data_IF_405263724616
#
_entry.id   IF_405263724616
#
_cell.length_a   1.000
_cell.length_b   1.000
_cell.length_c   1.000
_cell.angle_alpha   90.00
_cell.angle_beta   90.00
_cell.angle_gamma   90.00
#
_symmetry.space_group_name_H-M   'P 1'
#
loop_
_entity.id
_entity.type
_entity.pdbx_description
1 polymer ?
#
# COMPACT_ATOMS: atom_id res chain seq x y z
N UNK A 1 12.16 -25.74 31.35
CA UNK A 1 12.24 -25.16 30.20
C UNK A 1 11.37 -24.85 29.15
N UNK A 2 10.21 -23.76 29.27
CA UNK A 2 9.45 -23.32 28.35
C UNK A 2 10.02 -23.46 26.54
N UNK A 3 9.50 -23.90 26.14
CA UNK A 3 9.81 -24.51 24.47
C UNK A 3 9.35 -22.86 23.57
N UNK A 4 9.84 -22.12 22.68
CA UNK A 4 9.45 -21.16 22.22
C UNK A 4 8.68 -21.24 21.07
N UNK A 5 7.34 -21.05 21.22
CA UNK A 5 6.44 -21.36 20.61
C UNK A 5 6.76 -21.39 18.97
N UNK A 6 6.50 -21.66 17.85
CA UNK A 6 6.68 -21.60 16.74
C UNK A 6 6.37 -20.12 15.87
N UNK A 7 5.41 -19.89 16.49
CA UNK A 7 5.11 -18.29 16.29
C UNK A 7 5.97 -17.51 16.21
N UNK A 8 6.60 -17.46 17.84
CA UNK A 8 7.57 -16.77 18.21
C UNK A 8 8.68 -16.74 17.46
N UNK A 9 9.25 -18.03 16.96
CA UNK A 9 10.33 -18.46 16.48
C UNK A 9 10.20 -18.04 14.73
N UNK A 10 9.05 -18.15 14.23
CA UNK A 10 8.81 -17.79 13.11
C UNK A 10 8.86 -15.85 13.34
N UNK A 11 8.92 -15.19 13.95
CA UNK A 11 8.24 -13.86 13.86
C UNK A 11 9.79 -13.17 14.45
N UNK A 12 10.89 -13.69 15.46
CA UNK A 12 12.37 -13.92 14.99
C UNK A 12 12.85 -13.65 13.78
N UNK A 13 12.84 -14.88 12.99
CA UNK A 13 13.50 -15.15 11.73
C UNK A 13 13.27 -13.97 10.63
N UNK A 14 11.40 -13.93 11.15
CA UNK A 14 11.11 -12.51 9.94
C UNK A 14 11.82 -11.76 10.32
N UNK A 15 12.05 -11.16 11.13
CA UNK A 15 12.61 -9.42 11.95
C UNK A 15 14.02 -9.70 11.79
N UNK A 16 14.72 -11.16 11.74
CA UNK A 16 16.32 -11.12 11.12
C UNK A 16 16.45 -10.82 9.58
N UNK A 17 15.31 -11.47 8.67
CA UNK A 17 15.42 -11.08 7.08
C UNK A 17 15.13 -9.87 6.75
N UNK A 18 14.35 -8.77 7.68
CA UNK A 18 14.07 -8.06 7.60
C UNK A 18 15.09 -6.91 7.59
N UNK A 19 15.90 -7.54 9.14
CA UNK A 19 17.26 -6.70 8.93
C UNK A 19 18.59 -6.73 8.06
N UNK A 20 18.50 -8.45 7.95
CA UNK A 20 19.93 -8.71 7.08
C UNK A 20 19.39 -8.96 5.52
N UNK A 21 18.18 -8.98 5.11
CA UNK A 21 17.98 -8.89 3.66
C UNK A 21 17.54 -7.54 3.10
N UNK A 22 17.47 -6.71 3.98
CA UNK A 22 16.46 -4.93 3.71
C UNK A 22 14.89 -5.75 3.25
N UNK A 23 14.55 -6.51 3.33
CA UNK A 23 13.01 -6.87 3.69
C UNK A 23 11.89 -5.86 3.79
N UNK A 24 11.61 -5.10 3.17
CA UNK A 24 10.12 -4.37 2.97
C UNK A 24 8.87 -4.58 3.67
N UNK A 25 8.24 -4.96 4.95
CA UNK A 25 6.50 -5.55 5.11
C UNK A 25 5.59 -5.25 4.45
N UNK A 26 5.04 -5.92 4.43
CA UNK A 26 3.72 -5.87 3.06
C UNK A 26 2.60 -4.81 4.16
N UNK A 27 1.85 -4.02 3.27
CA UNK A 27 0.91 -3.40 3.84
C UNK A 27 -0.23 -4.35 4.72
N UNK A 28 -0.97 -4.28 5.70
CA UNK A 28 -2.10 -4.76 6.40
C UNK A 28 -1.54 -5.37 7.27
N UNK A 29 -1.79 -6.75 7.41
CA UNK A 29 -1.64 -7.88 8.69
C UNK A 29 0.02 -7.66 9.40
N UNK A 30 0.89 -7.15 8.30
CA UNK A 30 2.16 -7.41 8.95
C UNK A 30 2.59 -6.11 9.38
N UNK A 31 1.34 -5.09 9.60
CA UNK A 31 2.02 -3.84 9.92
C UNK A 31 0.95 -2.88 10.48
N UNK A 32 -0.29 -3.13 10.03
CA UNK A 32 -1.04 -2.74 10.90
C UNK A 32 -1.77 -1.34 9.76
N UNK A 33 -0.69 -1.15 8.61
CA UNK A 33 -1.47 -0.34 7.71
C UNK A 33 -2.68 -0.42 6.88
N UNK A 34 -3.51 0.60 6.77
CA UNK A 34 -5.31 0.46 6.23
C UNK A 34 -4.73 0.53 4.63
N UNK A 35 -3.46 0.74 3.83
CA UNK A 35 -2.98 1.04 2.91
C UNK A 35 -2.72 -0.28 2.02
N UNK A 36 -2.78 -0.41 0.48
CA UNK A 36 -2.13 -1.15 -0.10
C UNK A 36 -0.76 -1.36 -0.22
N UNK A 37 0.23 -0.31 0.63
CA UNK A 37 1.32 -0.01 0.70
C UNK A 37 1.79 0.09 1.94
N UNK A 38 2.81 -0.41 2.64
CA UNK A 38 3.15 -0.09 4.08
C UNK A 38 3.96 1.44 4.03
N UNK A 39 3.84 1.97 5.39
CA UNK A 39 4.67 3.29 5.56
C UNK A 39 6.32 2.57 5.47
N UNK A 40 6.64 1.77 5.55
CA UNK A 40 8.06 1.76 5.84
C UNK A 40 8.57 0.97 4.10
N UNK A 41 7.38 0.44 3.59
CA UNK A 41 7.54 0.58 1.54
C UNK A 41 7.61 2.11 0.97
N UNK A 42 6.56 2.95 0.98
CA UNK A 42 6.53 4.23 0.66
C UNK A 42 7.71 4.95 1.28
N UNK A 43 8.72 4.34 2.56
CA UNK A 43 9.45 4.99 3.27
C UNK A 43 11.01 4.84 2.21
N UNK A 44 11.21 4.25 1.92
CA UNK A 44 12.12 3.09 1.02
C UNK A 44 11.83 4.01 -0.03
N UNK A 45 10.78 3.65 -1.02
CA UNK A 45 10.67 3.85 -2.57
C UNK A 45 11.28 5.68 -2.51
N UNK A 46 11.03 6.71 -1.68
CA UNK A 46 11.10 7.49 -1.04
C UNK A 46 12.61 7.76 -1.46
N UNK A 47 13.39 7.25 -0.62
CA UNK A 47 14.64 7.05 -0.28
C UNK A 47 15.36 7.18 -2.22
N UNK A 48 15.26 5.82 -2.71
CA UNK A 48 15.57 5.46 -4.16
C UNK A 48 15.04 5.93 -4.80
N UNK A 49 14.06 6.97 -4.98
CA UNK A 49 13.97 7.83 -5.99
C UNK A 49 14.76 9.21 -5.87
N UNK A 50 15.01 9.55 -4.57
CA UNK A 50 15.73 10.76 -4.36
C UNK A 50 16.82 10.61 -4.77
N UNK A 51 17.90 9.12 -4.36
CA UNK A 51 19.18 8.43 -5.00
C UNK A 51 19.14 8.48 -6.15
N UNK A 52 18.38 7.94 -6.87
CA UNK A 52 18.27 8.03 -8.23
C UNK A 52 17.85 9.25 -8.98
N UNK A 53 17.16 10.48 -8.86
CA UNK A 53 17.01 11.86 -8.96
C UNK A 53 18.39 12.72 -9.10
N UNK A 54 19.54 12.19 -7.66
CA UNK A 54 20.45 12.94 -7.61
C UNK A 54 21.64 12.16 -9.01
N UNK A 55 21.42 10.95 -9.24
CA UNK A 55 22.39 10.28 -9.97
C UNK A 55 21.86 11.29 -11.56
N UNK A 56 20.55 11.32 -11.82
CA UNK A 56 20.34 11.60 -13.10
C UNK A 56 20.54 13.11 -13.30
N UNK A 57 21.34 13.34 -14.68
CA UNK A 57 21.99 14.39 -15.14
C UNK A 57 20.09 15.69 -15.41
N UNK A 58 19.14 15.27 -15.54
CA UNK A 58 17.92 15.33 -15.75
C UNK A 58 17.11 16.62 -15.10
N UNK A 59 17.63 16.15 -13.36
CA UNK A 59 17.22 16.60 -12.49
C UNK A 59 18.15 17.63 -11.44
N UNK A 60 17.92 18.89 -11.39
CA UNK A 60 18.24 19.44 -10.08
C UNK A 60 17.46 20.35 -9.38
N UNK A 61 17.68 19.65 -7.95
CA UNK A 61 16.79 20.27 -7.05
C UNK A 61 17.12 21.47 -6.54
N UNK A 62 16.36 22.06 -6.10
CA UNK A 62 15.88 23.43 -5.70
C UNK A 62 15.91 23.73 -4.24
N UNK A 63 15.50 22.27 -3.64
CA UNK A 63 15.19 22.32 -1.89
C UNK A 63 16.56 21.63 -1.67
N UNK A 64 16.36 21.48 0.13
CA UNK A 64 16.87 20.02 0.56
C UNK A 64 16.48 18.59 -0.14
N UNK A 65 17.56 17.94 -0.57
CA UNK A 65 16.77 16.12 -1.10
C UNK A 65 15.87 15.89 -0.04
N UNK A 66 16.43 16.04 1.65
CA UNK A 66 15.14 15.16 2.57
C UNK A 66 13.53 16.19 2.56
N UNK A 67 13.72 17.62 2.38
CA UNK A 67 12.07 18.08 1.80
C UNK A 67 11.90 17.16 0.77
N UNK A 68 12.29 17.37 -0.56
CA UNK A 68 11.38 16.42 -1.35
C UNK A 68 11.36 15.34 -1.31
N UNK A 69 11.83 14.30 -0.38
CA UNK A 69 11.46 13.11 -0.02
C UNK A 69 10.45 13.05 0.57
N UNK A 70 10.42 13.92 1.72
CA UNK A 70 9.50 14.41 2.94
C UNK A 70 8.09 14.42 1.78
N UNK A 71 7.78 15.32 0.87
CA UNK A 71 7.14 16.00 0.05
C UNK A 71 6.75 14.30 -0.58
N UNK A 72 7.50 13.83 -1.21
CA UNK A 72 7.65 12.46 -2.12
C UNK A 72 6.40 11.59 -1.18
N UNK A 73 7.12 11.02 0.01
CA UNK A 73 6.26 10.52 1.49
C UNK A 73 4.68 11.06 1.18
N UNK A 74 4.64 12.12 1.46
CA UNK A 74 3.07 12.77 1.69
C UNK A 74 2.22 12.55 0.70
N UNK A 75 2.68 12.70 -0.54
CA UNK A 75 1.95 12.80 -1.91
C UNK A 75 1.45 11.15 -1.74
N UNK A 76 2.68 10.35 -1.84
CA UNK A 76 2.15 9.02 -1.70
C UNK A 76 1.30 8.49 -1.17
N UNK A 77 1.37 8.77 0.46
CA UNK A 77 1.01 8.48 1.33
C UNK A 77 -0.74 8.89 1.11
N UNK A 78 -1.09 10.50 0.83
CA UNK A 78 -2.47 10.97 0.63
C UNK A 78 -3.28 9.88 -0.58
N UNK A 79 -2.19 9.95 -1.57
CA UNK A 79 -3.10 9.09 -2.81
C UNK A 79 -3.20 7.53 -2.39
N UNK A 80 -1.85 6.40 -1.38
CA UNK A 80 -2.82 5.48 -1.16
C UNK A 80 -4.13 5.68 -0.14
N UNK A 81 -3.78 6.78 0.78
CA UNK A 81 -4.84 6.60 1.67
C UNK A 81 -6.35 7.08 0.46
N UNK A 82 -6.44 7.84 -0.67
CA UNK A 82 -7.46 7.89 -1.12
C UNK A 82 -8.09 6.83 -1.60
N UNK A 83 -6.86 5.75 -2.41
CA UNK A 83 -7.31 4.92 -2.95
C UNK A 83 -7.82 3.80 -1.68
N UNK A 84 -7.19 3.60 -0.85
CA UNK A 84 -7.71 3.05 0.52
C UNK A 84 -9.59 3.30 0.76
N UNK A 85 -9.85 4.27 0.54
CA UNK A 85 -11.12 5.37 0.52
C UNK A 85 -12.31 4.17 -0.70
N UNK A 86 -11.84 4.73 -1.42
CA UNK A 86 -12.54 3.98 -3.09
C UNK A 86 -12.28 2.58 -2.67
N UNK A 87 -11.34 1.66 -2.24
CA UNK A 87 -11.79 -0.14 -1.99
C UNK A 87 -12.62 0.14 -0.83
N UNK A 88 -12.55 0.50 0.14
CA UNK A 88 -13.73 0.17 0.62
C UNK A 88 -15.04 0.71 0.75
N UNK A 89 -15.03 1.86 0.03
CA UNK A 89 -16.38 2.15 -0.41
C UNK A 89 -17.24 1.15 -1.51
N UNK A 90 -16.14 0.91 -2.48
CA UNK A 90 -16.47 -0.55 -3.39
C UNK A 90 -16.92 -2.12 -2.47
N UNK A 91 -16.13 -2.10 -1.48
CA UNK A 91 -16.44 -3.57 -0.63
C UNK A 91 -18.24 -3.32 0.15
N UNK A 92 -18.41 -1.78 0.38
CA UNK A 92 -18.89 -1.88 1.29
C UNK A 92 -20.34 -1.60 0.64
N UNK A 93 -20.62 -1.19 -1.19
CA UNK A 93 -21.70 -1.55 -2.14
C UNK A 93 -21.54 -3.33 -2.24
N UNK A 94 -20.78 -3.69 -2.16
CA UNK A 94 -21.24 -5.48 -2.42
C UNK A 94 -21.59 -6.02 -0.48
N UNK A 95 -21.29 -5.98 0.16
CA UNK A 95 -21.91 -5.92 1.31
C UNK A 95 -23.27 -5.52 1.66
N UNK A 96 -23.82 -4.29 0.84
CA UNK A 96 -24.85 -3.99 0.73
C UNK A 96 -26.18 -4.32 0.09
N UNK A 97 -25.79 -5.74 -0.51
CA UNK A 97 -26.57 -6.22 -1.51
C UNK A 97 -27.00 -7.11 -0.56
N UNK A 98 -28.59 -7.52 -0.74
CA UNK A 98 -29.35 -8.45 -0.36
C UNK A 98 -29.11 -9.78 -0.11
N UNK A 99 -28.42 -10.32 -1.25
CA UNK A 99 -27.58 -11.20 -1.47
C UNK A 99 -26.22 -11.48 -0.44
N UNK A 100 -25.97 -12.92 0.25
CA UNK A 100 -24.52 -13.13 0.42
C UNK A 100 -23.47 -13.27 -0.79
N UNK A 101 -22.70 -12.48 -0.76
CA UNK A 101 -21.56 -12.60 -1.77
C UNK A 101 -20.63 -12.95 -0.47
N UNK A 102 -19.88 -14.16 -1.40
CA UNK A 102 -19.00 -14.64 -0.55
C UNK A 102 -17.08 -13.86 -0.97
N UNK A 103 -16.91 -13.12 0.14
CA UNK A 103 -15.25 -12.40 -0.17
C UNK A 103 -14.54 -13.49 -0.78
N UNK A 104 -13.97 -13.01 -1.96
CA UNK A 104 -12.81 -14.42 -2.89
C UNK A 104 -13.44 -15.11 -3.66
N UNK A 105 -14.87 -15.22 -4.03
CA UNK A 105 -15.61 -15.70 -5.15
C UNK A 105 -15.64 -14.87 -6.36
N UNK A 106 -15.89 -15.64 -7.61
CA UNK A 106 -15.62 -14.74 -8.78
C UNK A 106 -16.64 -13.63 -8.99
N UNK A 107 -17.80 -13.85 -8.20
CA UNK A 107 -19.11 -12.75 -8.50
C UNK A 107 -18.72 -11.68 -7.83
N UNK A 108 -17.64 -11.77 -6.41
CA UNK A 108 -16.99 -10.82 -5.57
C UNK A 108 -16.68 -10.28 -6.12
N UNK A 109 -15.29 -10.70 -7.05
CA UNK A 109 -14.38 -9.88 -7.30
C UNK A 109 -14.51 -9.03 -8.84
N UNK A 110 -15.68 -10.10 -9.84
CA UNK A 110 -16.34 -8.75 -10.56
C UNK A 110 -17.04 -7.35 -10.23
N UNK A 111 -17.76 -7.72 -9.37
CA UNK A 111 -18.72 -6.76 -8.76
C UNK A 111 -17.47 -5.43 -8.13
N UNK A 112 -16.15 -6.13 -7.29
CA UNK A 112 -15.75 -5.31 -6.37
C UNK A 112 -15.00 -4.07 -7.78
N UNK A 113 -14.74 -5.30 -8.97
CA UNK A 113 -13.94 -4.10 -9.99
C UNK A 113 -14.57 -3.26 -10.25
N UNK A 114 -16.43 -3.32 -10.63
CA UNK A 114 -17.21 -2.75 -10.99
C UNK A 114 -17.27 -1.50 -10.25
N UNK A 115 -17.21 -1.97 -9.24
CA UNK A 115 -17.59 -0.81 -7.62
C UNK A 115 -16.52 0.45 -7.76
N UNK A 116 -14.91 -0.65 -8.01
CA UNK A 116 -14.23 0.13 -7.80
C UNK A 116 -13.78 1.20 -8.65
N UNK A 117 -14.24 0.90 -9.81
CA UNK A 117 -13.70 1.71 -11.44
C UNK A 117 -15.00 3.05 -11.32
N UNK A 118 -16.26 2.95 -10.45
CA UNK A 118 -17.39 3.44 -10.32
C UNK A 118 -16.69 4.55 -9.47
N UNK A 119 -16.37 4.49 -8.14
CA UNK A 119 -15.66 5.03 -7.05
C UNK A 119 -14.34 5.89 -7.71
N UNK A 120 -13.50 5.37 -8.48
CA UNK A 120 -12.57 5.51 -9.14
C UNK A 120 -12.94 6.82 -10.38
N UNK A 121 -14.34 6.56 -11.15
CA UNK A 121 -14.84 7.78 -12.16
C UNK A 121 -15.30 9.29 -11.20
N UNK A 122 -15.65 8.84 -9.76
CA UNK A 122 -16.19 9.98 -8.84
C UNK A 122 -14.83 10.77 -9.00
N UNK A 123 -13.17 10.43 -8.82
CA UNK A 123 -12.11 11.17 -8.82
C UNK A 123 -11.60 11.71 -10.18
N UNK A 124 -12.58 11.43 -11.05
CA UNK A 124 -11.72 11.95 -12.46
C UNK A 124 -10.79 10.87 -13.44
N UNK A 125 -10.87 9.67 -12.39
CA UNK A 125 -10.27 8.79 -12.92
C UNK A 125 -11.04 7.67 -13.81
N UNK A 126 -10.90 7.93 -15.38
CA UNK A 126 -11.74 6.55 -16.15
C UNK A 126 -10.48 5.45 -15.86
N UNK A 127 -10.99 4.43 -15.70
CA UNK A 127 -10.08 3.29 -15.99
C UNK A 127 -10.51 2.04 -16.74
N UNK A 128 -11.37 2.68 -17.51
CA UNK A 128 -12.29 1.92 -18.52
C UNK A 128 -11.58 2.21 -20.11
N UNK A 129 -10.82 3.19 -19.82
CA UNK A 129 -10.43 3.73 -21.65
C UNK A 129 -9.02 2.80 -21.69
#
# INVERSE_FOLDING_TARGET
REGISYQEMFRRIKNMLIKERKIVRAAGRETGDPMKLSRDKVNDISHKLIAAMQRSRLFRFKSEPNDVRLEIVRQMTALLMLEEKVDQAARAKIRAQKRDIPEGSEEWDLLHRRYYAEEMKKLGIDLQG
#
